data_IF_130403397030
#
_entry.id   IF_130403397030
#
_cell.length_a   1.000
_cell.length_b   1.000
_cell.length_c   1.000
_cell.angle_alpha   90.00
_cell.angle_beta   90.00
_cell.angle_gamma   90.00
#
_symmetry.space_group_name_H-M   'P 1'
#
loop_
_entity.id
_entity.type
_entity.pdbx_description
1 polymer ?
#
# COMPACT_ATOMS: atom_id res chain seq x y z
N UNK A 1 -8.21 7.41 0.60
CA UNK A 1 -8.63 6.36 0.83
C UNK A 1 -7.70 4.97 0.49
N UNK A 2 -6.92 4.92 -0.42
CA UNK A 2 -5.72 3.88 -1.00
C UNK A 2 -4.40 3.26 -0.12
N UNK A 3 -4.26 4.12 0.77
CA UNK A 3 -3.09 3.73 1.77
C UNK A 3 -3.57 3.27 2.80
N UNK A 4 -4.63 2.69 2.99
CA UNK A 4 -5.34 2.10 4.15
C UNK A 4 -5.52 0.35 3.43
N UNK A 5 -6.15 0.29 2.28
CA UNK A 5 -6.28 -1.07 1.88
C UNK A 5 -4.85 -1.34 1.18
N UNK A 6 -3.51 -0.55 1.28
CA UNK A 6 -2.50 -1.48 0.83
C UNK A 6 -2.18 -2.05 2.00
N UNK A 7 -1.86 -1.29 3.39
CA UNK A 7 -1.47 -1.30 4.52
C UNK A 7 -2.72 -2.82 5.43
N UNK A 8 -4.15 -2.84 4.89
CA UNK A 8 -4.86 -3.76 5.14
C UNK A 8 -4.51 -4.98 4.29
N UNK A 9 -4.19 -4.73 3.27
CA UNK A 9 -4.05 -6.32 2.46
C UNK A 9 -2.99 -7.33 2.58
N UNK A 10 -1.82 -6.14 3.07
CA UNK A 10 -0.38 -6.43 3.44
C UNK A 10 -0.47 -7.69 4.63
N UNK A 11 -1.26 -6.85 5.88
CA UNK A 11 -1.26 -7.49 7.46
C UNK A 11 -2.03 -8.91 7.09
N UNK A 12 -3.19 -8.52 6.08
CA UNK A 12 -4.03 -9.85 6.04
C UNK A 12 -3.45 -10.75 5.20
N UNK A 13 -2.34 -10.49 3.78
CA UNK A 13 -1.41 -11.31 3.66
C UNK A 13 -0.45 -11.94 4.61
N UNK A 14 0.25 -11.29 5.23
CA UNK A 14 1.40 -11.53 6.41
C UNK A 14 0.24 -12.62 7.26
N UNK A 15 -0.84 -12.65 7.51
CA UNK A 15 -1.63 -13.87 8.32
C UNK A 15 -2.11 -14.88 8.18
N UNK A 16 -2.59 -14.56 6.55
CA UNK A 16 -3.45 -15.87 5.83
C UNK A 16 -2.89 -16.42 4.85
N UNK A 17 -1.43 -15.99 4.51
CA UNK A 17 -0.45 -16.84 3.26
C UNK A 17 0.18 -17.13 4.19
N UNK A 18 0.33 -18.26 5.82
CA UNK A 18 1.06 -18.50 6.28
C UNK A 18 1.41 -19.83 5.63
N UNK A 19 2.82 -20.35 5.85
CA UNK A 19 3.25 -21.68 4.71
C UNK A 19 3.58 -21.19 3.23
N UNK A 20 3.18 -20.16 2.37
CA UNK A 20 4.04 -19.69 1.49
C UNK A 20 5.40 -19.05 1.68
N UNK A 21 6.38 -19.51 1.34
CA UNK A 21 7.71 -18.99 1.00
C UNK A 21 7.89 -17.39 0.55
N UNK A 22 8.52 -16.56 1.55
CA UNK A 22 8.52 -15.56 1.63
C UNK A 22 7.59 -14.81 2.36
N UNK A 23 6.61 -15.17 2.46
CA UNK A 23 5.50 -14.19 3.01
C UNK A 23 5.77 -12.67 3.70
N UNK A 24 6.75 -13.12 4.42
CA UNK A 24 6.99 -11.46 5.19
C UNK A 24 7.43 -10.62 4.45
N UNK A 25 8.52 -10.69 3.22
CA UNK A 25 8.64 -9.75 2.10
C UNK A 25 7.41 -9.48 0.68
N UNK A 26 6.54 -10.52 0.50
CA UNK A 26 5.71 -10.03 -0.44
C UNK A 26 4.59 -8.97 0.58
N UNK A 27 4.71 -9.44 1.73
CA UNK A 27 3.44 -8.63 2.45
C UNK A 27 4.12 -7.10 3.12
N UNK A 28 5.34 -6.79 3.27
CA UNK A 28 6.00 -5.74 3.60
C UNK A 28 5.94 -4.34 2.61
N UNK A 29 6.13 -5.50 0.85
CA UNK A 29 5.98 -4.20 -0.03
C UNK A 29 4.40 -3.59 -0.60
N UNK A 30 3.53 -4.33 0.29
CA UNK A 30 2.70 -3.65 0.44
C UNK A 30 2.00 -2.77 1.91
N UNK A 31 2.60 -2.93 3.00
CA UNK A 31 2.96 -2.87 4.38
C UNK A 31 3.72 -0.79 3.72
N UNK A 32 4.37 -1.21 3.84
CA UNK A 32 5.81 -0.02 3.29
C UNK A 32 4.93 1.15 2.96
N UNK A 33 4.67 0.86 1.96
CA UNK A 33 3.91 2.32 0.90
C UNK A 33 2.37 2.48 1.72
N UNK A 34 1.78 1.43 1.68
CA UNK A 34 0.65 1.71 3.11
C UNK A 34 0.60 2.80 4.15
N UNK A 35 1.80 2.40 4.75
CA UNK A 35 1.73 3.42 6.12
C UNK A 35 2.63 4.14 6.01
N UNK A 36 3.31 4.67 4.44
CA UNK A 36 3.91 5.49 3.90
C UNK A 36 2.71 7.00 3.56
N UNK A 37 1.58 6.29 2.83
CA UNK A 37 0.93 6.79 2.23
C UNK A 37 -0.10 7.46 3.45
N UNK A 38 -0.69 6.75 3.82
CA UNK A 38 -1.05 6.88 5.72
C UNK A 38 -0.66 8.08 6.17
N UNK A 39 0.62 7.79 6.28
CA UNK A 39 1.72 9.29 7.10
C UNK A 39 1.32 10.13 6.46
N UNK A 40 1.46 10.35 5.44
CA UNK A 40 1.11 11.51 4.50
C UNK A 40 0.14 12.06 4.44
N UNK A 41 -1.18 11.30 5.38
CA UNK A 41 -2.18 12.11 5.48
C UNK A 41 -2.34 12.92 6.64
N UNK A 42 -1.60 12.65 7.90
CA UNK A 42 -1.19 13.29 8.96
C UNK A 42 -0.38 14.76 9.29
N UNK A 43 0.62 14.81 8.01
CA UNK A 43 1.54 16.20 7.64
C UNK A 43 0.45 17.04 6.58
N UNK A 44 1.05 18.59 6.92
CA UNK A 44 0.24 19.06 5.96
C UNK A 44 0.80 19.23 4.44
N UNK A 45 1.59 19.37 4.38
CA UNK A 45 2.79 19.32 3.00
C UNK A 45 2.61 18.06 2.11
N UNK A 46 2.14 16.64 3.01
CA UNK A 46 1.52 15.34 2.62
C UNK A 46 0.30 15.21 1.88
N UNK A 47 -0.59 16.10 2.72
CA UNK A 47 -1.83 16.43 2.03
C UNK A 47 -2.13 16.97 1.00
N UNK A 48 -1.25 18.25 0.94
CA UNK A 48 -1.06 19.06 -0.06
C UNK A 48 -0.56 18.49 -1.29
N UNK A 49 0.71 17.68 -0.95
CA UNK A 49 0.99 16.84 -2.69
C UNK A 49 0.21 15.68 -3.32
N UNK A 50 -0.92 15.16 -2.06
CA UNK A 50 -1.78 13.83 -2.29
C UNK A 50 -2.71 14.56 -3.22
N UNK A 51 -2.95 15.81 -3.23
CA UNK A 51 -3.87 16.62 -4.17
C UNK A 51 -3.79 17.02 -5.20
N UNK A 52 -2.78 16.60 -5.45
CA UNK A 52 -2.36 17.21 -6.66
C UNK A 52 -2.85 15.94 -7.75
N UNK A 53 -2.81 16.02 -9.06
CA UNK A 53 -3.72 15.51 -10.19
C UNK A 53 -2.89 14.39 -10.70
N UNK A 54 -0.84 14.67 -10.43
CA UNK A 54 0.39 14.04 -10.42
C UNK A 54 -0.22 12.51 -9.12
N UNK A 55 -0.19 12.99 -8.13
CA UNK A 55 0.18 12.09 -7.18
C UNK A 55 -0.86 11.37 -6.65
N UNK A 56 -2.22 11.71 -7.26
CA UNK A 56 -3.33 11.15 -7.20
C UNK A 56 -3.30 10.08 -8.39
N UNK A 57 -2.75 10.12 -9.60
CA UNK A 57 -2.50 9.78 -10.86
C UNK A 57 -1.76 8.38 -10.55
N UNK A 58 -0.42 8.72 -9.85
CA UNK A 58 0.40 7.96 -9.29
C UNK A 58 0.18 6.94 -8.07
N UNK A 59 -0.43 7.20 -7.19
CA UNK A 59 -1.30 6.66 -5.92
C UNK A 59 -2.16 5.21 -6.80
N UNK A 60 -2.85 5.84 -7.61
CA UNK A 60 -3.91 4.85 -8.19
C UNK A 60 -3.44 3.64 -9.44
N UNK A 61 -2.33 3.94 -9.94
CA UNK A 61 -1.30 3.27 -10.56
C UNK A 61 -0.61 2.18 -10.27
N UNK A 62 0.31 3.38 -9.17
CA UNK A 62 1.23 2.28 -7.76
C UNK A 62 0.09 1.55 -7.44
N UNK A 63 -0.70 2.06 -6.60
CA UNK A 63 -1.84 1.23 -5.75
C UNK A 63 -2.50 0.33 -6.25
N UNK A 64 -3.13 0.53 -7.54
CA UNK A 64 -3.74 -0.78 -8.68
C UNK A 64 -2.85 -1.70 -8.54
N UNK A 65 -1.37 -1.66 -9.06
CA UNK A 65 -0.31 -2.81 -9.16
C UNK A 65 0.53 -3.70 -8.08
N UNK A 66 0.34 -3.21 -7.13
CA UNK A 66 0.43 -3.30 -5.41
C UNK A 66 -0.90 -4.42 -5.57
N UNK A 67 -2.01 -4.06 -5.46
CA UNK A 67 -3.36 -4.72 -5.01
C UNK A 67 -3.16 -5.97 -6.22
N UNK A 68 -2.47 -5.91 -7.63
CA UNK A 68 -2.88 -6.99 -8.10
C UNK A 68 -2.01 -7.74 -8.11
N UNK A 69 -0.61 -7.28 -7.44
CA UNK A 69 0.73 -8.02 -6.83
C UNK A 69 -0.35 -8.96 -5.58
N UNK A 70 -0.62 -8.27 -4.96
CA UNK A 70 -1.03 -9.40 -3.77
C UNK A 70 -2.09 -10.37 -3.39
N UNK A 71 -2.68 -10.75 -5.04
CA UNK A 71 -3.45 -11.78 -4.85
C UNK A 71 -2.62 -12.87 -6.14
N UNK A 72 -1.37 -12.87 -6.85
CA UNK A 72 -0.83 -13.32 -7.47
C UNK A 72 0.33 -13.96 -7.04
N UNK A 73 0.84 -13.70 -5.04
CA UNK A 73 1.90 -14.17 -4.74
C UNK A 73 0.92 -14.02 -3.21
#
# INVERSE_FOLDING_TARGET
>A
MGGYLLLAVGLINLRYQTGKSDVLNHSLILIIPGVILLGLTFISAGKKWLNTKAATAMVIACGGLLLIYSFIN
#
